data_IF_036783456590
#
_entry.id   IF_036783456590
#
_cell.length_a   1.000
_cell.length_b   1.000
_cell.length_c   1.000
_cell.angle_alpha   90.00
_cell.angle_beta   90.00
_cell.angle_gamma   90.00
#
_symmetry.space_group_name_H-M   'P 1'
#
loop_
_entity.id
_entity.type
_entity.pdbx_description
1 polymer ?
#
# COMPACT_ATOMS: atom_id res chain seq x y z
N UNK A 1 -19.23 12.21 11.81
CA UNK A 1 -19.11 12.18 10.30
C UNK A 1 -20.52 11.58 9.96
N UNK A 2 -20.44 12.61 8.78
CA UNK A 2 -21.50 12.41 7.74
C UNK A 2 -20.51 12.26 6.45
N UNK A 3 -20.94 10.95 5.92
CA UNK A 3 -20.35 10.21 5.24
C UNK A 3 -20.66 10.64 3.57
N UNK A 4 -21.89 11.13 3.43
CA UNK A 4 -21.75 11.84 2.31
C UNK A 4 -21.62 13.10 1.89
N UNK A 5 -21.04 14.08 2.83
CA UNK A 5 -20.39 15.39 2.92
C UNK A 5 -18.77 15.08 2.69
N UNK A 6 -18.54 14.14 3.90
CA UNK A 6 -17.38 13.22 4.30
C UNK A 6 -16.74 14.89 4.72
N UNK A 7 -17.52 15.03 5.80
CA UNK A 7 -17.19 15.94 6.85
C UNK A 7 -17.14 15.84 8.31
N UNK A 8 -16.96 16.15 9.30
CA UNK A 8 -17.17 16.20 10.62
C UNK A 8 -17.97 17.46 11.31
N UNK A 9 -18.32 18.15 12.66
CA UNK A 9 -19.70 18.63 13.10
C UNK A 9 -18.65 19.84 13.25
N UNK A 10 -17.18 19.62 13.83
CA UNK A 10 -16.08 20.38 14.20
C UNK A 10 -15.11 21.03 13.10
N UNK A 11 -15.19 22.57 12.87
CA UNK A 11 -14.79 22.98 11.83
C UNK A 11 -13.18 22.92 12.12
N UNK A 12 -12.45 22.87 12.98
CA UNK A 12 -11.48 22.68 13.05
C UNK A 12 -10.88 21.20 12.86
N UNK A 13 -11.79 20.48 12.64
CA UNK A 13 -11.29 18.90 12.38
C UNK A 13 -11.74 18.62 11.05
N UNK A 14 -12.37 19.11 10.66
CA UNK A 14 -12.84 19.83 8.96
C UNK A 14 -11.76 20.07 8.26
N UNK A 15 -10.68 21.23 8.91
CA UNK A 15 -9.57 21.82 8.37
C UNK A 15 -8.60 21.04 8.46
N UNK A 16 -8.42 19.95 9.46
CA UNK A 16 -7.48 18.80 9.47
C UNK A 16 -7.80 17.73 8.61
N UNK A 17 -9.18 17.29 8.70
CA UNK A 17 -9.48 16.19 7.44
C UNK A 17 -9.14 16.41 5.81
N UNK A 18 -9.70 17.79 5.93
CA UNK A 18 -9.16 18.23 4.01
C UNK A 18 -8.23 18.64 3.94
N UNK A 19 -6.98 19.04 4.90
CA UNK A 19 -5.37 18.65 4.27
C UNK A 19 -4.84 17.32 4.43
N UNK A 20 -5.45 16.28 5.64
CA UNK A 20 -5.46 15.19 5.15
C UNK A 20 -5.17 14.58 3.96
N UNK A 21 -6.89 14.65 3.10
CA UNK A 21 -7.25 14.53 2.18
C UNK A 21 -6.60 14.95 1.30
N UNK A 22 -5.86 15.91 1.15
CA UNK A 22 -5.07 16.77 0.09
C UNK A 22 -3.59 15.75 0.06
N UNK A 23 -3.36 15.61 0.93
CA UNK A 23 -2.18 15.09 0.82
C UNK A 23 -2.43 13.29 0.32
N UNK A 24 -3.06 12.62 1.37
CA UNK A 24 -3.77 11.39 0.47
C UNK A 24 -3.57 11.70 -1.28
N UNK A 25 -4.48 12.27 -1.55
CA UNK A 25 -4.50 12.63 -3.35
C UNK A 25 -3.17 12.88 -3.72
N UNK A 26 -2.45 13.51 -2.86
CA UNK A 26 -1.14 14.27 -3.31
C UNK A 26 0.15 12.67 -3.58
N UNK A 27 0.15 11.89 -2.49
CA UNK A 27 0.87 10.70 -2.52
C UNK A 27 0.40 9.63 -3.51
N UNK A 28 -1.32 9.51 -3.58
CA UNK A 28 -1.50 8.44 -4.71
C UNK A 28 -1.11 9.23 -5.58
N UNK A 29 -1.25 9.98 -6.59
CA UNK A 29 -1.24 11.04 -8.11
C UNK A 29 0.38 10.69 -7.72
N UNK A 30 1.38 10.67 -6.92
CA UNK A 30 2.59 10.55 -7.22
C UNK A 30 3.35 9.18 -7.26
N UNK A 31 2.71 8.46 -6.55
CA UNK A 31 2.95 6.89 -6.64
C UNK A 31 1.86 6.20 -8.21
N UNK A 32 0.84 6.84 -8.47
CA UNK A 32 0.61 6.56 -10.19
C UNK A 32 1.27 6.58 -10.97
N UNK A 33 1.73 8.15 -11.19
CA UNK A 33 2.73 8.62 -12.05
C UNK A 33 4.32 7.47 -11.76
N UNK A 34 4.47 7.17 -11.09
CA UNK A 34 5.95 6.38 -10.48
C UNK A 34 5.78 5.52 -10.99
N UNK A 35 4.75 4.25 -10.52
CA UNK A 35 4.81 2.84 -10.52
C UNK A 35 3.78 2.28 -11.30
N UNK A 36 3.07 3.20 -12.05
CA UNK A 36 1.99 2.74 -13.02
C UNK A 36 0.58 2.21 -11.90
N UNK A 37 0.79 1.58 -10.57
CA UNK A 37 0.07 0.63 -9.98
C UNK A 37 -0.07 1.23 -9.12
N UNK A 38 -1.15 1.14 -7.95
CA UNK A 38 -1.09 1.46 -6.68
C UNK A 38 -2.47 0.73 -5.79
N UNK A 39 -1.65 0.45 -5.21
CA UNK A 39 -2.52 -0.94 -3.90
C UNK A 39 -2.78 -0.15 -2.86
N UNK A 40 -3.89 -0.28 -2.16
CA UNK A 40 -4.01 0.34 -0.92
C UNK A 40 -2.99 0.01 0.26
N UNK A 41 -1.62 -1.09 0.21
CA UNK A 41 -0.80 -1.12 0.99
C UNK A 41 0.32 -0.06 0.44
N UNK A 42 0.43 0.22 -0.91
CA UNK A 42 1.54 1.20 -1.16
C UNK A 42 0.99 2.06 -0.82
N UNK A 43 -0.10 3.19 -0.90
CA UNK A 43 -0.79 4.17 0.02
C UNK A 43 -0.46 4.77 1.41
N UNK A 44 -0.85 3.26 1.96
CA UNK A 44 -0.54 3.17 3.59
C UNK A 44 0.73 3.05 3.79
N UNK A 45 1.95 2.76 3.21
CA UNK A 45 3.35 2.82 3.51
C UNK A 45 3.87 4.37 2.97
N UNK A 46 3.56 5.00 1.76
CA UNK A 46 3.63 6.06 2.17
C UNK A 46 3.31 7.47 2.41
N UNK A 47 1.68 7.04 3.41
CA UNK A 47 2.09 7.70 4.24
C UNK A 47 2.71 7.89 5.52
N UNK A 48 3.04 6.85 6.28
CA UNK A 48 3.59 6.26 6.73
C UNK A 48 5.28 6.43 6.70
N UNK A 49 5.52 7.08 5.74
CA UNK A 49 7.05 7.11 5.51
C UNK A 49 7.95 5.82 5.43
N UNK A 50 7.07 5.15 5.22
CA UNK A 50 7.84 3.99 4.62
C UNK A 50 8.12 4.32 2.96
N UNK A 51 9.60 3.38 3.31
CA UNK A 51 9.83 3.14 1.69
C UNK A 51 8.60 2.09 0.59
N UNK A 52 8.26 3.19 -0.35
CA UNK A 52 7.61 2.37 -1.43
C UNK A 52 8.04 2.35 -2.53
N UNK A 53 9.63 2.27 -2.94
CA UNK A 53 10.21 2.32 -4.34
C UNK A 53 10.52 1.04 -4.44
N UNK A 54 9.67 0.11 -4.20
CA UNK A 54 9.46 -1.42 -4.98
C UNK A 54 9.31 -1.18 -6.29
N UNK A 55 9.97 -1.13 -7.52
CA UNK A 55 8.91 -1.65 -9.04
C UNK A 55 8.61 -3.36 -8.77
N UNK A 56 8.59 -3.83 -7.72
CA UNK A 56 8.20 -5.82 -8.16
C UNK A 56 7.58 -6.26 -7.05
N UNK A 57 6.71 -7.17 -7.73
CA UNK A 57 5.98 -7.56 -6.81
C UNK A 57 6.17 -8.28 -5.23
N UNK A 58 6.87 -9.12 -5.26
CA UNK A 58 7.74 -9.65 -4.48
C UNK A 58 8.67 -9.14 -3.54
N UNK A 59 9.48 -8.45 -4.40
CA UNK A 59 10.22 -7.51 -3.33
C UNK A 59 9.42 -6.58 -2.19
N UNK A 60 8.74 -5.65 -2.93
CA UNK A 60 7.33 -4.97 -2.25
C UNK A 60 7.17 -5.68 -1.10
N UNK A 61 6.27 -6.67 -1.52
CA UNK A 61 5.53 -7.99 -0.51
C UNK A 61 6.51 -8.40 0.96
N UNK A 62 7.84 -8.61 0.88
CA UNK A 62 9.03 -8.44 1.51
C UNK A 62 8.76 -7.66 2.68
N UNK A 63 9.02 -6.00 1.95
CA UNK A 63 9.25 -4.78 2.64
C UNK A 63 8.18 -4.63 3.56
N UNK A 64 6.35 -5.02 3.59
CA UNK A 64 5.18 -5.05 3.98
C UNK A 64 5.47 -5.89 5.13
N UNK A 65 5.82 -7.19 4.56
CA UNK A 65 6.09 -8.05 5.71
C UNK A 65 6.91 -8.08 6.96
N UNK A 66 8.12 -7.46 6.66
CA UNK A 66 9.01 -6.92 7.60
C UNK A 66 8.45 -5.83 8.57
N UNK A 67 7.63 -4.40 7.78
CA UNK A 67 7.32 -3.48 8.12
C UNK A 67 6.30 -4.20 9.14
N UNK A 68 5.84 -5.29 8.99
CA UNK A 68 4.30 -5.80 10.31
C UNK A 68 5.08 -6.63 11.45
N UNK A 69 5.76 -7.12 10.89
CA UNK A 69 7.25 -7.73 11.80
C UNK A 69 7.30 -7.10 13.06
N UNK A 70 7.88 -5.85 12.30
CA UNK A 70 8.05 -5.00 14.23
C UNK A 70 6.84 -4.20 14.48
N UNK A 71 5.97 -4.69 14.08
CA UNK A 71 4.63 -3.93 14.28
C UNK A 71 3.90 -4.29 15.96
N UNK A 72 3.54 -4.16 16.95
CA UNK A 72 2.57 -4.46 17.54
C UNK A 72 1.52 -5.67 17.45
N UNK A 73 1.09 -5.30 15.72
CA UNK A 73 -0.51 -6.07 15.27
C UNK A 73 0.28 -7.67 14.84
N UNK A 74 0.58 -8.54 15.71
CA UNK A 74 1.11 -10.13 15.31
C UNK A 74 0.08 -10.79 14.57
N UNK A 75 -1.09 -10.70 14.86
CA UNK A 75 -2.12 -11.26 13.52
C UNK A 75 -1.95 -10.65 12.51
N UNK A 76 -1.45 -9.37 12.09
CA UNK A 76 -1.70 -8.98 10.71
C UNK A 76 -0.28 -9.70 10.03
N UNK A 77 0.96 -9.64 10.93
CA UNK A 77 2.27 -9.88 10.23
C UNK A 77 1.77 -11.37 9.79
N UNK A 78 1.04 -12.14 11.07
CA UNK A 78 1.14 -13.68 10.26
C UNK A 78 0.44 -14.18 9.11
N UNK A 79 -0.68 -13.35 9.09
CA UNK A 79 -1.50 -13.03 7.61
C UNK A 79 -0.66 -12.48 6.20
N UNK A 80 0.00 -11.37 6.63
CA UNK A 80 1.11 -11.01 5.71
C UNK A 80 1.97 -12.17 4.93
N UNK A 81 2.89 -12.63 6.24
CA UNK A 81 3.75 -13.22 5.69
C UNK A 81 3.38 -15.06 4.92
N UNK A 82 1.96 -15.33 5.29
CA UNK A 82 1.52 -16.22 4.79
C UNK A 82 1.19 -16.05 3.36
N UNK A 83 0.26 -15.14 3.41
CA UNK A 83 0.31 -14.52 1.78
C UNK A 83 1.46 -14.43 0.71
N UNK A 84 2.54 -13.59 1.23
CA UNK A 84 3.34 -13.50 0.74
C UNK A 84 4.29 -14.70 0.22
N UNK A 85 4.19 -16.23 1.11
CA UNK A 85 4.90 -17.06 0.61
C UNK A 85 3.53 -17.97 -0.56
N UNK A 86 2.13 -17.74 -0.20
CA UNK A 86 1.76 -17.86 -1.76
C UNK A 86 1.85 -17.41 -2.69
N UNK A 87 2.25 -15.84 -2.33
CA UNK A 87 2.06 -15.48 -4.12
C UNK A 87 3.38 -15.44 -4.87
N UNK A 88 4.79 -15.89 -3.61
CA UNK A 88 5.72 -16.63 -4.31
C UNK A 88 5.97 -17.91 -4.85
N UNK A 89 5.00 -18.35 -4.53
CA UNK A 89 4.83 -20.00 -5.09
C UNK A 89 4.20 -19.71 -6.19
N UNK A 90 3.20 -19.06 -6.01
CA UNK A 90 2.99 -18.64 -7.49
C UNK A 90 3.23 -17.55 -8.81
N UNK A 91 4.52 -16.77 -8.29
CA UNK A 91 5.38 -16.47 -9.27
C UNK A 91 5.98 -17.02 -10.14
N UNK A 92 6.53 -17.93 -8.73
CA UNK A 92 7.81 -19.11 -9.33
C UNK A 92 7.20 -19.94 -10.03
N UNK A 93 5.63 -20.51 -10.35
CA UNK A 93 4.97 -20.96 -11.06
C UNK A 93 4.82 -20.57 -12.15
N UNK A 94 5.29 -19.54 -12.21
CA UNK A 94 5.04 -18.90 -13.68
C UNK A 94 6.33 -18.82 -14.55
N UNK A 95 7.47 -19.74 -13.64
CA UNK A 95 8.73 -19.60 -14.09
C UNK A 95 9.64 -18.58 -14.20
N UNK A 96 8.76 -17.19 -13.04
CA UNK A 96 9.63 -15.93 -13.07
C UNK A 96 9.91 -15.75 -11.18
N UNK A 97 11.13 -15.55 -11.33
CA UNK A 97 11.52 -14.82 -9.88
C UNK A 97 11.06 -13.92 -8.98
N UNK A 98 10.67 -12.78 -9.80
CA UNK A 98 9.35 -11.83 -9.95
C UNK A 98 8.64 -11.07 -10.63
N UNK A 99 8.20 -10.09 -10.51
CA UNK A 99 6.77 -9.60 -11.58
C UNK A 99 7.11 -8.07 -11.31
N UNK A 100 7.81 -7.75 -12.05
CA UNK A 100 7.53 -5.91 -12.29
C UNK A 100 5.68 -5.24 -12.10
N UNK A 101 6.00 -4.28 -11.66
CA UNK A 101 4.15 -3.89 -11.24
C UNK A 101 3.58 -3.52 -12.74
N UNK A 102 4.60 -2.64 -13.63
CA UNK A 102 4.39 -2.46 -15.30
C UNK A 102 3.73 -3.61 -16.07
N UNK A 103 4.27 -4.90 -15.32
CA UNK A 103 3.87 -5.83 -16.09
C UNK A 103 2.97 -6.38 -15.89
N UNK A 104 2.22 -6.16 -14.41
CA UNK A 104 1.06 -6.36 -14.21
C UNK A 104 -0.48 -5.81 -14.71
N UNK A 105 -0.75 -6.34 -15.60
CA UNK A 105 -1.98 -5.59 -15.88
C UNK A 105 -3.32 -6.55 -15.68
N UNK A 106 -4.64 -6.20 -15.47
CA UNK A 106 -5.96 -6.39 -15.41
C UNK A 106 -6.74 -7.38 -16.30
N UNK A 107 -6.45 -7.65 -17.18
CA UNK A 107 -6.90 -8.52 -18.35
C UNK A 107 -6.78 -9.72 -17.84
#
# INVERSE_FOLDING_TARGET
WNAKKGEVRNARDNGRLASFLAEVKDKYNSLLTTNGIITVEMLKAVLKDKDTTGRFLLNFGDTIVEWYRTSKARQTFLHKRTWQKNLRAFVHSLDKDDIAFEDINEN
#
